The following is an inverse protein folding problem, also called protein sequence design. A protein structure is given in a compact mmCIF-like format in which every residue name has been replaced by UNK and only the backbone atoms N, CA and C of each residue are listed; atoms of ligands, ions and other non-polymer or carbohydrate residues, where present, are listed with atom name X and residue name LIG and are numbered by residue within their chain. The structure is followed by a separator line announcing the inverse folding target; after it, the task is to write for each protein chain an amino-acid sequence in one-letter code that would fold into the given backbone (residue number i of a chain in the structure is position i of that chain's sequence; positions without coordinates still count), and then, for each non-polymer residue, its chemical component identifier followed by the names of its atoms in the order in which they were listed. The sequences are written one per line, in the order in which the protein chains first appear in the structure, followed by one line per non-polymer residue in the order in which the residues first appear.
data_IF_602009701340
#
_entry.id   IF_602009701340
#
_cell.length_a   1.000
_cell.length_b   1.000
_cell.length_c   1.000
_cell.angle_alpha   90.00
_cell.angle_beta   90.00
_cell.angle_gamma   90.00
#
_symmetry.space_group_name_H-M   'P 1'
#
loop_
_entity.id
_entity.type
_entity.pdbx_description
1 polymer ?
#
# COMPACT_ATOMS: atom_id res chain seq x y z
N UNK A 1 45.97 -67.03 19.30
CA UNK A 1 44.51 -66.59 19.74
C UNK A 1 44.79 -64.85 18.98
N UNK A 2 44.49 -64.55 17.75
CA UNK A 2 44.24 -63.65 17.16
C UNK A 2 42.66 -63.07 17.54
N UNK A 3 42.45 -61.87 17.88
CA UNK A 3 41.10 -61.13 17.71
C UNK A 3 41.40 -60.27 16.54
N UNK A 4 40.22 -60.63 15.68
CA UNK A 4 39.82 -59.77 14.41
C UNK A 4 38.89 -58.80 14.88
N UNK A 5 39.44 -57.50 14.69
CA UNK A 5 38.66 -56.31 15.25
C UNK A 5 38.13 -55.89 13.68
N UNK A 6 36.64 -56.15 13.58
CA UNK A 6 35.88 -55.54 12.09
C UNK A 6 35.52 -54.22 12.30
N UNK A 7 36.07 -53.69 11.55
CA UNK A 7 35.54 -52.21 11.18
C UNK A 7 34.18 -51.97 10.72
N UNK A 8 33.69 -51.55 11.04
CA UNK A 8 32.31 -51.20 10.08
C UNK A 8 32.62 -49.94 9.75
N UNK A 9 32.83 -49.01 8.56
CA UNK A 9 32.38 -48.09 7.94
C UNK A 9 31.07 -47.58 7.46
N UNK A 10 30.36 -47.25 8.34
CA UNK A 10 29.51 -46.57 7.66
C UNK A 10 29.03 -45.00 7.33
N UNK A 11 29.17 -45.70 5.21
CA UNK A 11 29.07 -44.34 4.72
C UNK A 11 27.77 -43.64 5.00
N UNK A 12 27.78 -42.41 5.18
CA UNK A 12 27.06 -41.33 5.51
C UNK A 12 26.75 -40.86 4.40
N UNK A 13 25.82 -41.64 3.66
CA UNK A 13 25.34 -40.52 1.95
C UNK A 13 24.31 -39.60 2.29
N UNK A 14 25.63 -38.43 2.41
CA UNK A 14 24.64 -37.21 2.15
C UNK A 14 23.95 -36.90 0.92
N UNK A 15 22.89 -36.92 1.23
CA UNK A 15 21.80 -36.51 -0.22
C UNK A 15 22.08 -34.90 0.10
N UNK A 16 22.57 -34.28 -1.15
CA UNK A 16 22.69 -32.90 -1.43
C UNK A 16 21.46 -33.00 -2.11
N UNK A 17 20.12 -32.15 -1.45
CA UNK A 17 18.87 -32.20 -2.02
C UNK A 17 18.75 -31.38 -2.83
N UNK A 18 19.56 -31.28 -4.23
CA UNK A 18 19.02 -30.06 -5.18
C UNK A 18 17.73 -29.93 -5.38
N UNK A 19 17.42 -28.93 -4.58
CA UNK A 19 15.96 -28.45 -4.72
C UNK A 19 15.42 -28.50 -6.02
N UNK A 20 14.86 -29.76 -6.58
CA UNK A 20 14.61 -29.29 -8.08
C UNK A 20 13.00 -28.53 -8.39
N UNK A 21 13.58 -27.97 -9.34
CA UNK A 21 12.07 -26.98 -9.87
C UNK A 21 11.30 -28.44 -10.22
N UNK A 22 9.92 -28.07 -9.26
CA UNK A 22 8.55 -28.42 -9.24
C UNK A 22 8.64 -29.08 -10.61
N UNK A 23 8.54 -30.38 -11.20
CA UNK A 23 8.20 -30.99 -12.36
C UNK A 23 6.99 -30.88 -12.30
N UNK A 24 5.66 -30.83 -11.76
CA UNK A 24 4.45 -31.35 -11.60
C UNK A 24 3.66 -30.62 -12.36
N UNK A 25 3.96 -29.44 -12.94
CA UNK A 25 3.14 -28.38 -13.97
C UNK A 25 3.61 -28.88 -15.05
N UNK A 26 4.72 -29.43 -15.34
CA UNK A 26 5.71 -29.12 -16.70
C UNK A 26 4.89 -29.74 -18.16
N UNK A 27 3.65 -30.26 -18.08
CA UNK A 27 3.07 -30.54 -19.10
C UNK A 27 2.00 -30.07 -19.31
N UNK A 28 1.52 -28.63 -19.06
CA UNK A 28 0.13 -28.19 -18.67
C UNK A 28 0.95 -26.87 -20.16
N UNK A 29 -0.07 -26.93 -21.02
CA UNK A 29 -0.01 -25.68 -22.17
C UNK A 29 -1.27 -25.63 -22.43
N UNK A 30 -1.40 -24.02 -22.82
CA UNK A 30 -2.61 -24.22 -23.49
C UNK A 30 -2.99 -22.62 -22.79
N UNK A 31 -4.16 -21.82 -23.18
CA UNK A 31 -5.17 -20.89 -22.64
C UNK A 31 -6.24 -21.14 -21.94
N UNK A 32 -6.42 -21.64 -20.18
CA UNK A 32 -7.23 -21.46 -19.51
C UNK A 32 -8.28 -20.21 -18.81
N UNK A 33 -9.20 -19.89 -18.83
CA UNK A 33 -10.02 -19.10 -18.55
C UNK A 33 -10.50 -19.50 -16.52
N UNK A 34 -10.36 -17.62 -16.16
CA UNK A 34 -10.87 -17.86 -15.07
C UNK A 34 -11.69 -16.53 -14.36
N UNK A 35 -12.18 -16.75 -13.69
CA UNK A 35 -12.82 -15.61 -12.93
C UNK A 35 -12.76 -15.71 -11.49
N UNK A 36 -12.95 -14.22 -10.81
CA UNK A 36 -13.30 -13.71 -9.61
C UNK A 36 -14.43 -12.85 -9.47
N UNK A 37 -14.75 -12.56 -8.37
CA UNK A 37 -15.36 -11.19 -7.96
C UNK A 37 -15.15 -10.34 -7.84
N UNK A 38 -14.71 -8.94 -8.80
CA UNK A 38 -14.34 -7.74 -8.14
C UNK A 38 -15.56 -7.01 -7.61
N UNK A 39 -15.30 -5.71 -7.40
CA UNK A 39 -16.20 -4.49 -7.00
C UNK A 39 -17.48 -4.81 -7.48
N UNK A 40 -17.63 -4.32 -8.55
CA UNK A 40 -18.73 -4.39 -9.43
C UNK A 40 -19.24 -5.67 -9.81
N UNK A 41 -18.61 -6.32 -10.61
CA UNK A 41 -18.41 -7.33 -11.33
C UNK A 41 -17.84 -8.12 -11.56
N UNK A 42 -17.98 -9.75 -11.89
CA UNK A 42 -17.02 -10.64 -12.16
C UNK A 42 -15.68 -9.89 -12.91
N UNK A 43 -14.58 -10.49 -12.53
CA UNK A 43 -13.18 -10.50 -13.27
C UNK A 43 -12.73 -11.41 -13.86
N UNK A 44 -12.86 -11.27 -15.42
CA UNK A 44 -12.61 -12.67 -15.96
C UNK A 44 -11.17 -12.76 -17.03
N UNK A 45 -10.16 -13.47 -16.52
CA UNK A 45 -8.60 -13.41 -17.16
C UNK A 45 -8.68 -14.84 -18.26
N UNK A 46 -7.76 -14.31 -18.86
CA UNK A 46 -7.38 -15.64 -19.70
C UNK A 46 -5.64 -15.35 -19.22
N UNK A 47 -5.28 -16.95 -19.11
CA UNK A 47 -4.15 -17.27 -18.26
C UNK A 47 -3.48 -18.59 -19.32
N UNK A 48 -2.37 -18.39 -20.53
CA UNK A 48 -1.56 -18.61 -21.21
C UNK A 48 -0.35 -19.09 -20.44
N UNK A 49 -0.32 -20.53 -20.88
CA UNK A 49 0.67 -21.75 -19.84
C UNK A 49 1.45 -22.44 -21.24
N UNK A 50 2.84 -22.23 -20.57
CA UNK A 50 3.80 -22.97 -21.81
C UNK A 50 4.94 -23.86 -20.63
N UNK A 51 4.52 -24.49 -20.71
CA UNK A 51 5.49 -26.16 -19.82
C UNK A 51 5.02 -25.87 -18.38
N UNK A 52 4.28 -25.46 -18.26
CA UNK A 52 3.74 -25.02 -16.59
C UNK A 52 4.38 -23.63 -15.92
N UNK A 53 4.55 -22.81 -16.86
CA UNK A 53 5.13 -21.71 -16.62
C UNK A 53 3.81 -20.32 -17.23
N UNK A 54 3.57 -19.56 -16.41
CA UNK A 54 2.72 -18.43 -16.90
C UNK A 54 3.45 -17.52 -17.85
N UNK A 55 3.09 -17.64 -18.93
CA UNK A 55 3.71 -16.45 -20.42
C UNK A 55 2.93 -15.12 -20.36
N UNK A 56 1.54 -15.82 -19.95
CA UNK A 56 0.66 -14.31 -20.07
C UNK A 56 -0.61 -14.40 -19.16
N UNK A 57 -1.37 -13.46 -19.05
CA UNK A 57 -2.00 -13.15 -18.16
C UNK A 57 -3.30 -11.66 -18.54
N UNK A 58 -4.17 -12.04 -19.36
CA UNK A 58 -4.72 -11.26 -20.22
C UNK A 58 -6.05 -11.14 -19.63
N UNK A 59 -6.21 -9.65 -18.80
CA UNK A 59 -7.74 -9.52 -18.01
C UNK A 59 -8.35 -8.95 -19.74
N UNK A 60 -9.65 -9.94 -19.58
CA UNK A 60 -10.57 -10.12 -21.10
C UNK A 60 -12.10 -9.71 -20.24
N UNK A 61 -12.06 -9.52 -19.45
CA UNK A 61 -13.79 -8.17 -18.59
C UNK A 61 -12.93 -7.95 -17.26
N UNK A 62 -13.34 -6.61 -17.06
CA UNK A 62 -13.54 -5.76 -15.46
C UNK A 62 -14.60 -4.36 -16.31
N UNK A 63 -15.29 -4.40 -15.00
CA UNK A 63 -16.43 -3.76 -14.78
C UNK A 63 -16.31 -2.65 -13.39
N UNK A 64 -14.96 -2.76 -12.86
CA UNK A 64 -15.03 -2.14 -11.91
C UNK A 64 -14.36 -0.57 -12.11
N UNK A 65 -14.43 0.09 -11.29
CA UNK A 65 -14.11 1.56 -11.72
C UNK A 65 -13.07 1.99 -12.36
N UNK A 66 -13.76 2.27 -13.80
CA UNK A 66 -12.01 2.47 -14.65
C UNK A 66 -10.41 3.29 -13.85
N UNK A 67 -10.73 4.33 -13.36
CA UNK A 67 -9.53 4.79 -13.26
C UNK A 67 -8.63 3.65 -11.67
N UNK A 68 -9.63 3.19 -10.91
CA UNK A 68 -9.17 2.62 -9.87
C UNK A 68 -8.81 1.39 -10.05
N UNK A 69 -9.61 -0.05 -11.05
CA UNK A 69 -9.40 -0.58 -11.52
C UNK A 69 -7.55 -0.74 -12.70
N UNK A 70 -7.72 0.56 -13.14
CA UNK A 70 -6.24 0.24 -14.30
C UNK A 70 -5.16 0.13 -13.73
N UNK A 71 -5.01 0.57 -12.46
CA UNK A 71 -3.84 0.49 -11.97
C UNK A 71 -3.41 -1.00 -11.42
N UNK A 72 -4.32 -2.04 -11.12
CA UNK A 72 -4.43 -3.40 -10.83
C UNK A 72 -4.43 -4.34 -12.25
N UNK A 73 -5.50 -3.72 -12.85
CA UNK A 73 -5.10 -4.19 -14.76
C UNK A 73 -4.07 -4.01 -15.38
N UNK A 74 -3.37 -3.63 -14.99
CA UNK A 74 -2.26 -3.15 -15.70
C UNK A 74 -1.20 -3.73 -15.67
N UNK A 75 -0.97 -4.06 -13.79
CA UNK A 75 0.33 -4.37 -13.28
C UNK A 75 0.48 -5.55 -12.68
N UNK A 76 -0.65 -6.20 -11.80
CA UNK A 76 -0.94 -7.60 -11.38
C UNK A 76 -0.60 -8.47 -12.38
N UNK A 77 -1.03 -8.58 -13.60
CA UNK A 77 -0.61 -9.70 -14.72
C UNK A 77 0.76 -9.60 -15.01
N UNK A 78 1.31 -8.57 -15.25
CA UNK A 78 2.81 -8.61 -15.36
C UNK A 78 3.38 -8.93 -14.08
N UNK A 79 3.71 -8.78 -12.67
CA UNK A 79 4.08 -9.13 -11.82
C UNK A 79 4.04 -10.25 -11.65
N UNK A 80 2.72 -11.19 -11.82
CA UNK A 80 2.68 -12.41 -11.97
C UNK A 80 3.39 -13.31 -12.99
N UNK A 81 3.25 -13.23 -14.05
CA UNK A 81 4.40 -13.51 -14.98
C UNK A 81 5.47 -13.37 -14.73
N UNK A 82 5.83 -11.97 -14.39
CA UNK A 82 7.31 -12.08 -13.71
C UNK A 82 8.43 -13.25 -12.75
N UNK A 83 7.14 -12.58 -11.72
CA UNK A 83 7.33 -13.45 -10.47
C UNK A 83 7.01 -14.90 -10.51
N UNK A 84 6.64 -15.67 -11.56
CA UNK A 84 5.70 -16.85 -11.37
C UNK A 84 4.88 -17.12 -9.97
N UNK A 85 3.79 -15.62 -9.79
CA UNK A 85 3.52 -16.49 -7.88
C UNK A 85 2.35 -15.02 -8.63
N UNK A 86 0.86 -15.86 -7.75
CA UNK A 86 0.15 -15.29 -7.84
C UNK A 86 -0.15 -14.86 -6.34
N UNK A 87 0.57 -14.61 -5.52
CA UNK A 87 0.38 -14.00 -4.29
C UNK A 87 1.52 -12.93 -4.76
N UNK A 88 1.22 -12.19 -5.85
CA UNK A 88 2.04 -10.72 -6.02
C UNK A 88 1.20 -10.16 -4.85
N UNK A 89 1.87 -8.51 -4.93
CA UNK A 89 1.50 -7.51 -3.76
C UNK A 89 0.39 -7.08 -4.52
N UNK A 90 -0.50 -6.57 -3.87
CA UNK A 90 -1.88 -5.51 -4.06
C UNK A 90 -1.49 -4.33 -4.37
N UNK A 91 -1.98 -4.03 -5.42
CA UNK A 91 -2.17 -2.15 -5.92
C UNK A 91 -2.83 -1.46 -5.11
N UNK A 92 -1.67 -0.63 -4.21
CA UNK A 92 -2.52 0.44 -3.55
C UNK A 92 -3.81 1.33 -4.29
N UNK A 93 -5.25 1.43 -3.37
CA UNK A 93 -6.11 2.02 -4.24
C UNK A 93 -6.80 1.29 -5.08
N UNK A 94 -6.57 -0.16 -5.41
CA UNK A 94 -7.15 -0.91 -6.14
C UNK A 94 -7.16 -2.72 -5.46
N UNK A 95 -7.15 -2.88 -4.50
CA UNK A 95 -6.71 -3.65 -3.61
C UNK A 95 -8.27 -5.13 -3.56
N UNK A 96 -9.61 -4.79 -4.03
CA UNK A 96 -10.17 -5.60 -4.07
C UNK A 96 -10.31 -6.11 -5.64
N UNK A 97 -9.74 -5.27 -7.11
CA UNK A 97 -9.46 -5.73 -8.32
C UNK A 97 -8.63 -6.60 -8.04
N UNK A 98 -7.28 -6.35 -7.33
CA UNK A 98 -6.40 -7.14 -7.32
C UNK A 98 -6.54 -8.22 -6.86
N UNK A 99 -7.42 -7.91 -5.65
CA UNK A 99 -7.49 -9.73 -5.03
C UNK A 99 -8.17 -10.53 -6.50
N UNK A 100 -8.98 -9.41 -6.94
CA UNK A 100 -10.29 -10.50 -7.94
C UNK A 100 -9.19 -11.32 -9.28
N UNK A 101 -7.97 -10.25 -9.82
CA UNK A 101 -7.36 -10.80 -10.71
C UNK A 101 -6.65 -11.94 -9.96
N UNK A 102 -6.09 -11.73 -8.53
CA UNK A 102 -4.88 -12.62 -8.19
C UNK A 102 -5.81 -14.24 -8.10
N UNK A 103 -7.22 -14.24 -7.56
CA UNK A 103 -8.33 -15.08 -7.35
C UNK A 103 -8.59 -15.65 -8.95
N UNK A 104 -8.72 -14.88 -10.01
CA UNK A 104 -9.15 -15.46 -11.11
C UNK A 104 -8.12 -16.15 -11.81
N UNK A 105 -6.83 -15.58 -11.85
CA UNK A 105 -5.10 -16.57 -11.98
C UNK A 105 -5.68 -18.13 -11.01
N UNK A 106 -5.37 -18.05 -9.90
CA UNK A 106 -5.41 -19.31 -9.29
C UNK A 106 -6.65 -19.99 -9.71
N UNK A 107 -7.80 -19.68 -10.15
CA UNK A 107 -9.26 -20.17 -11.07
C UNK A 107 -8.79 -20.98 -12.09
N UNK A 108 -8.41 -20.11 -12.85
CA UNK A 108 -7.26 -20.71 -14.21
C UNK A 108 -6.64 -21.65 -14.00
N UNK A 109 -5.43 -21.73 -13.18
CA UNK A 109 -4.93 -22.58 -12.54
C UNK A 109 -5.79 -24.03 -12.46
N UNK A 110 -6.23 -23.60 -11.53
CA UNK A 110 -7.07 -24.81 -11.21
C UNK A 110 -7.75 -25.56 -12.40
N UNK A 111 -8.90 -25.08 -13.19
CA UNK A 111 -9.08 -25.63 -14.75
C UNK A 111 -7.83 -26.11 -15.30
N UNK A 112 -6.88 -25.62 -15.50
CA UNK A 112 -5.51 -26.32 -16.27
C UNK A 112 -5.35 -27.73 -15.32
N UNK A 113 -6.00 -27.94 -14.54
CA UNK A 113 -5.17 -28.88 -13.56
C UNK A 113 -3.96 -28.42 -13.31
N UNK A 114 -3.84 -27.70 -12.60
CA UNK A 114 -2.74 -27.14 -12.06
C UNK A 114 -2.31 -27.38 -10.48
N UNK A 115 -1.25 -27.96 -10.17
CA UNK A 115 -0.88 -27.98 -8.56
C UNK A 115 -0.33 -26.06 -8.38
N UNK A 116 -1.08 -25.64 -7.50
CA UNK A 116 -1.18 -24.11 -7.02
C UNK A 116 0.01 -23.74 -6.21
N UNK A 117 0.51 -24.43 -5.49
CA UNK A 117 2.09 -23.96 -4.32
C UNK A 117 2.82 -23.76 -5.01
N UNK A 118 3.55 -24.60 -6.47
CA UNK A 118 4.48 -23.97 -7.07
C UNK A 118 4.54 -22.17 -7.19
N UNK A 119 3.09 -21.69 -7.33
CA UNK A 119 2.97 -20.38 -7.84
C UNK A 119 2.53 -19.88 -7.11
N UNK A 120 2.77 -20.10 -5.42
CA UNK A 120 2.80 -19.13 -4.86
C UNK A 120 3.75 -18.88 -3.80
N UNK A 121 5.19 -20.00 -4.23
CA UNK A 121 5.79 -19.72 -3.76
C UNK A 121 6.84 -18.81 -4.40
N UNK A 122 6.44 -18.28 -5.83
CA UNK A 122 7.44 -18.09 -7.12
C UNK A 122 8.63 -19.09 -7.63
N UNK A 123 9.25 -18.18 -8.82
CA UNK A 123 10.32 -18.54 -9.27
C UNK A 123 11.55 -17.97 -8.10
N UNK A 124 12.49 -18.29 -7.92
CA UNK A 124 13.30 -17.66 -7.48
C UNK A 124 13.77 -16.50 -8.43
N UNK A 125 13.49 -15.67 -8.44
CA UNK A 125 13.21 -14.30 -9.30
C UNK A 125 14.62 -13.53 -9.10
N UNK A 126 15.06 -13.47 -10.02
CA UNK A 126 16.57 -12.19 -9.81
C UNK A 126 17.02 -12.49 -8.52
N UNK A 127 18.18 -13.15 -8.46
CA UNK A 127 18.99 -12.71 -7.37
C UNK A 127 19.42 -11.65 -6.86
N UNK A 128 18.38 -10.74 -5.80
CA UNK A 128 19.15 -9.16 -5.31
C UNK A 128 20.32 -9.16 -4.94
N UNK A 129 20.87 -8.07 -4.86
CA UNK A 129 22.15 -7.80 -3.94
C UNK A 129 22.01 -7.40 -2.94
N UNK A 130 22.70 -8.35 -1.88
CA UNK A 130 22.49 -7.74 -0.41
C UNK A 130 23.87 -6.83 -0.76
N UNK A 131 23.23 -5.40 0.05
CA UNK A 131 24.11 -4.43 0.21
C UNK A 131 24.66 -4.48 1.38
N UNK A 132 25.95 -4.17 1.91
CA UNK A 132 26.22 -4.51 2.93
C UNK A 132 26.46 -3.40 3.58
N UNK A 133 26.26 -2.15 3.62
CA UNK A 133 26.16 -0.82 4.08
C UNK A 133 25.12 -0.35 4.57
N UNK A 134 24.84 -0.17 5.57
CA UNK A 134 23.75 0.01 6.29
C UNK A 134 23.70 1.94 6.60
N UNK A 135 22.73 1.80 5.76
CA UNK A 135 22.43 3.90 5.91
C UNK A 135 22.02 4.19 7.53
N UNK A 136 22.54 5.33 8.04
CA UNK A 136 21.23 5.81 8.96
C UNK A 136 20.76 7.02 8.81
N UNK A 137 19.62 6.74 9.47
CA UNK A 137 18.58 7.80 9.36
C UNK A 137 18.27 8.30 10.75
N UNK A 138 17.25 9.67 11.02
CA UNK A 138 16.45 9.57 12.14
C UNK A 138 15.38 8.99 11.93
N UNK A 139 14.60 9.56 11.14
CA UNK A 139 13.26 8.63 11.16
C UNK A 139 13.24 7.99 9.53
N UNK A 140 12.44 6.52 9.76
CA UNK A 140 11.77 6.22 8.46
C UNK A 140 10.50 6.25 8.81
N UNK A 141 9.75 6.62 7.92
CA UNK A 141 8.39 6.40 6.92
C UNK A 141 8.19 5.20 6.44
N UNK A 142 7.16 4.49 6.58
CA UNK A 142 7.31 3.46 5.91
C UNK A 142 5.42 3.22 4.80
N UNK A 143 5.76 3.75 3.91
CA UNK A 143 4.90 3.71 2.63
C UNK A 143 4.44 5.47 3.31
N UNK A 144 4.40 5.64 1.32
CA UNK A 144 4.13 7.08 0.60
C UNK A 144 3.13 7.27 0.71
N UNK A 145 1.84 7.23 1.10
CA UNK A 145 0.37 7.28 1.33
C UNK A 145 0.44 8.41 2.14
N UNK A 146 -1.13 9.29 1.84
CA UNK A 146 -0.91 10.99 2.05
C UNK A 146 -0.65 10.55 3.69
N UNK A 147 -0.70 9.67 4.80
CA UNK A 147 -0.35 9.78 6.01
C UNK A 147 1.44 9.95 6.17
N UNK A 148 2.02 8.83 5.35
CA UNK A 148 3.66 8.94 5.50
C UNK A 148 3.94 10.49 4.77
N UNK A 149 3.44 10.56 3.80
CA UNK A 149 4.25 12.05 2.81
C UNK A 149 3.93 13.35 4.00
N UNK A 150 2.63 13.49 4.40
CA UNK A 150 2.03 14.58 5.21
C UNK A 150 3.60 14.36 6.69
N UNK A 151 2.96 13.42 7.57
CA UNK A 151 4.24 13.23 8.56
C UNK A 151 5.33 13.56 7.91
N UNK A 152 5.99 12.94 7.16
CA UNK A 152 7.64 13.38 6.25
C UNK A 152 7.75 15.09 6.15
N UNK A 153 6.55 16.04 5.74
CA UNK A 153 6.47 17.43 5.78
C UNK A 153 6.50 17.93 6.77
N UNK A 154 5.46 17.35 7.80
CA UNK A 154 5.65 17.80 9.47
C UNK A 154 6.80 18.09 10.02
N UNK A 155 7.85 16.77 9.56
CA UNK A 155 9.09 16.38 10.30
C UNK A 155 10.15 17.39 9.58
N UNK A 156 9.85 18.16 8.20
CA UNK A 156 10.75 18.67 7.69
C UNK A 156 10.61 20.21 8.14
N UNK A 157 9.53 20.52 8.27
CA UNK A 157 9.28 21.81 8.89
C UNK A 157 9.78 22.29 10.02
N UNK A 158 9.62 21.46 11.02
CA UNK A 158 9.43 21.52 12.17
C UNK A 158 10.74 20.88 12.71
N UNK A 159 11.71 20.37 12.22
CA UNK A 159 12.92 19.72 13.15
C UNK A 159 13.97 19.20 11.68
N UNK A 160 15.45 19.20 11.94
CA UNK A 160 16.32 19.05 11.32
C UNK A 160 16.89 17.74 11.24
N UNK A 161 15.85 16.72 11.28
CA UNK A 161 16.15 15.40 11.70
C UNK A 161 16.23 14.93 9.89
N UNK A 162 16.81 13.57 9.49
CA UNK A 162 16.87 13.10 8.26
C UNK A 162 16.13 12.29 8.68
N UNK A 163 14.83 12.37 7.48
CA UNK A 163 13.30 11.46 7.26
C UNK A 163 13.81 11.09 5.93
N UNK A 164 13.09 9.71 5.45
CA UNK A 164 13.20 9.09 4.81
C UNK A 164 11.92 8.26 4.96
N UNK A 165 10.96 8.30 3.43
CA UNK A 165 10.09 8.06 3.20
C UNK A 165 10.23 5.97 2.38
N UNK A 166 9.98 5.34 2.34
CA UNK A 166 9.92 4.05 1.73
C UNK A 166 8.39 3.94 0.99
N UNK A 167 8.45 4.24 -0.01
CA UNK A 167 7.39 3.58 -0.78
C UNK A 167 7.60 2.29 -1.74
N UNK A 168 6.80 1.21 -1.71
CA UNK A 168 7.07 0.06 -2.48
C UNK A 168 6.75 0.07 -3.89
N UNK A 169 5.18 1.37 -4.61
CA UNK A 169 5.01 1.46 -5.46
C UNK A 169 5.99 2.69 -6.33
N UNK A 170 5.70 2.36 -7.82
CA UNK A 170 6.55 3.40 -8.32
C UNK A 170 6.57 4.95 -8.24
N UNK A 171 5.41 5.14 -7.25
CA UNK A 171 4.49 6.71 -7.26
C UNK A 171 3.96 6.47 -5.38
N UNK A 172 3.76 7.96 -5.02
CA UNK A 172 3.10 8.50 -3.56
C UNK A 172 1.85 8.34 -3.76
N UNK A 173 1.31 8.82 -2.73
CA UNK A 173 -0.48 8.61 -2.52
C UNK A 173 -1.01 7.84 -2.36
N UNK A 174 -0.78 6.28 -2.62
CA UNK A 174 -1.58 5.10 -2.20
C UNK A 174 -2.88 5.20 -2.06
N UNK A 175 -4.08 5.02 -1.26
CA UNK A 175 -5.48 4.77 -1.53
C UNK A 175 -6.09 6.51 -2.01
N UNK A 176 -5.24 7.52 -1.64
CA UNK A 176 -5.70 8.80 -1.64
C UNK A 176 -5.38 9.48 -3.06
N UNK A 177 -4.35 8.83 -3.76
CA UNK A 177 -4.33 9.42 -4.72
C UNK A 177 -5.97 8.32 -6.03
N UNK A 178 -6.54 7.69 -5.64
CA UNK A 178 -7.53 7.81 -6.37
C UNK A 178 -9.19 7.73 -5.26
N UNK A 179 -8.94 8.17 -4.31
CA UNK A 179 -9.91 8.48 -3.29
C UNK A 179 -11.03 10.21 -3.98
N UNK A 180 -10.81 10.67 -5.19
CA UNK A 180 -11.66 11.90 -5.84
C UNK A 180 -11.66 13.12 -4.68
N UNK A 181 -10.22 13.09 -3.50
CA UNK A 181 -9.93 14.24 -3.55
C UNK A 181 -10.15 15.14 -2.56
N UNK A 182 -11.64 14.38 -1.99
CA UNK A 182 -12.20 15.63 -0.66
C UNK A 182 -11.49 15.34 0.13
N UNK A 183 -11.37 16.78 0.91
CA UNK A 183 -10.71 16.83 2.00
C UNK A 183 -11.62 17.06 2.95
N UNK A 184 -11.69 17.24 4.55
CA UNK A 184 -12.20 17.79 5.32
C UNK A 184 -11.27 18.89 6.13
N UNK A 185 -11.82 20.54 5.96
CA UNK A 185 -10.78 21.53 6.30
C UNK A 185 -11.98 22.01 7.34
N UNK A 186 -11.20 22.45 8.19
CA UNK A 186 -12.48 23.55 8.87
C UNK A 186 -11.16 24.41 9.65
N UNK A 187 -11.71 25.60 9.59
CA UNK A 187 -11.45 26.59 10.46
C UNK A 187 -9.91 27.32 9.77
N UNK A 188 -9.91 27.25 8.37
CA UNK A 188 -8.72 27.66 7.45
C UNK A 188 -9.02 28.81 6.70
N UNK A 189 -8.15 29.79 6.66
CA UNK A 189 -8.08 30.84 5.41
C UNK A 189 -9.31 31.24 4.52
N UNK A 190 -8.99 29.74 3.99
CA UNK A 190 -10.41 29.34 2.86
C UNK A 190 -11.91 29.57 3.63
N UNK A 191 -11.95 28.75 4.50
CA UNK A 191 -13.43 28.69 5.41
C UNK A 191 -13.25 30.08 5.90
N UNK A 192 -13.12 30.99 5.97
CA UNK A 192 -13.39 32.13 6.57
C UNK A 192 -13.65 32.94 5.39
N UNK A 193 -12.94 33.04 4.48
CA UNK A 193 -12.86 34.00 3.33
C UNK A 193 -14.28 33.60 2.72
N UNK A 194 -14.97 32.08 2.48
CA UNK A 194 -16.06 31.68 1.88
C UNK A 194 -17.57 31.64 2.76
N UNK A 195 -17.34 32.18 4.14
CA UNK A 195 -17.75 32.31 5.13
C UNK A 195 -18.66 30.89 5.65
N UNK A 196 -17.98 29.75 5.58
CA UNK A 196 -17.88 28.31 5.86
C UNK A 196 -17.29 27.94 6.96
N UNK A 197 -17.77 28.39 8.41
CA UNK A 197 -16.58 28.69 8.98
C UNK A 197 -17.82 27.52 10.38
N UNK A 198 -17.13 26.62 11.39
CA UNK A 198 -17.76 26.07 12.30
C UNK A 198 -17.06 25.92 13.33
N UNK A 199 -17.40 26.16 14.99
CA UNK A 199 -16.85 25.99 16.48
C UNK A 199 -16.58 24.48 15.92
N UNK A 200 -15.72 24.33 17.32
CA UNK A 200 -14.82 23.34 17.58
C UNK A 200 -15.77 22.09 18.07
N UNK A 201 -17.15 22.80 19.25
CA UNK A 201 -18.31 22.36 19.44
C UNK A 201 -19.12 21.64 18.24
N UNK A 202 -19.71 22.62 17.51
CA UNK A 202 -20.38 22.24 16.54
C UNK A 202 -19.94 20.61 15.40
N UNK A 203 -18.67 20.96 15.30
CA UNK A 203 -17.76 18.99 14.46
C UNK A 203 -18.41 18.33 15.91
N UNK A 204 -17.66 18.62 16.85
CA UNK A 204 -17.92 17.41 18.22
C UNK A 204 -19.15 16.81 17.93
N UNK A 205 -20.11 17.55 17.62
CA UNK A 205 -21.74 17.73 18.35
C UNK A 205 -22.20 16.66 16.87
N UNK A 206 -21.41 17.21 15.72
CA UNK A 206 -21.86 16.57 14.50
C UNK A 206 -21.84 14.90 14.34
N UNK A 207 -20.19 14.61 14.83
CA UNK A 207 -19.76 13.46 14.70
C UNK A 207 -20.39 12.59 15.79
N UNK A 208 -20.98 13.31 17.03
CA UNK A 208 -21.93 12.52 17.89
C UNK A 208 -22.89 11.83 17.35
N UNK A 209 -23.41 13.11 16.22
CA UNK A 209 -24.91 12.46 15.71
C UNK A 209 -24.93 11.22 14.93
N UNK A 210 -23.72 11.67 14.36
CA UNK A 210 -23.87 10.38 12.96
C UNK A 210 -22.90 9.04 13.65
N UNK A 211 -22.24 9.26 15.10
CA UNK A 211 -21.67 7.94 15.59
C UNK A 211 -22.79 6.71 15.74
N UNK A 212 -24.10 7.10 15.65
CA UNK A 212 -25.63 6.21 15.97
C UNK A 212 -25.08 5.56 17.59
N UNK A 213 -24.20 6.16 18.44
CA UNK A 213 -24.13 5.28 19.59
C UNK A 213 -22.32 4.60 19.74
N UNK A 214 -22.09 4.50 18.58
CA UNK A 214 -20.92 3.93 18.27
C UNK A 214 -19.83 5.03 19.37
N UNK A 215 -18.24 4.18 19.94
CA UNK A 215 -17.62 5.15 20.54
C UNK A 215 -16.51 6.53 20.12
N UNK A 216 -16.48 7.51 20.23
CA UNK A 216 -16.27 8.48 19.46
C UNK A 216 -14.83 9.27 20.13
N UNK A 217 -13.66 9.09 19.56
CA UNK A 217 -12.73 9.70 20.07
C UNK A 217 -13.12 11.58 19.79
N UNK A 218 -13.22 12.35 20.97
CA UNK A 218 -13.66 13.95 20.61
C UNK A 218 -12.37 14.51 20.47
N UNK A 219 -11.59 13.82 21.47
CA UNK A 219 -10.07 14.16 21.87
C UNK A 219 -9.69 14.59 20.09
N UNK A 220 -8.97 13.62 19.61
CA UNK A 220 -9.28 13.47 18.11
C UNK A 220 -9.86 14.19 17.16
N UNK A 221 -10.81 14.51 17.58
CA UNK A 221 -12.11 15.90 16.62
C UNK A 221 -11.49 16.65 16.98
N UNK A 222 -11.11 16.84 18.39
CA UNK A 222 -10.71 18.56 18.81
C UNK A 222 -9.52 18.57 17.98
N UNK A 223 -8.34 17.57 18.37
CA UNK A 223 -7.24 18.06 17.72
C UNK A 223 -6.91 18.19 16.38
N UNK A 224 -7.96 17.11 15.29
CA UNK A 224 -7.82 17.79 13.66
C UNK A 224 -8.58 19.22 14.17
N UNK A 225 -9.66 19.37 14.28
CA UNK A 225 -10.61 21.34 14.52
C UNK A 225 -8.80 21.82 14.46
N UNK A 226 -8.04 22.05 15.93
CA UNK A 226 -7.54 22.58 16.13
C UNK A 226 -6.03 22.88 15.20
N UNK A 227 -6.02 21.65 14.50
CA UNK A 227 -4.12 21.44 13.67
C UNK A 227 -4.86 21.20 12.38
N UNK A 228 -5.92 21.06 11.68
CA UNK A 228 -6.22 20.93 9.92
C UNK A 228 -6.40 22.37 9.69
N UNK A 229 -6.63 23.27 10.03
CA UNK A 229 -6.09 24.92 9.24
C UNK A 229 -4.49 24.91 9.00
N UNK A 230 -3.90 24.88 10.17
CA UNK A 230 -2.07 25.29 9.59
C UNK A 230 -1.71 24.81 8.36
N UNK A 231 -2.25 23.34 8.15
CA UNK A 231 -1.93 22.07 7.59
C UNK A 231 -2.36 22.05 6.33
N UNK A 232 -3.42 22.47 6.01
CA UNK A 232 -4.04 22.70 4.51
C UNK A 232 -3.29 24.00 4.10
N UNK A 233 -3.47 25.02 4.77
CA UNK A 233 -3.19 26.59 4.47
C UNK A 233 -1.78 26.50 3.83
N UNK A 234 -0.65 25.55 4.40
CA UNK A 234 0.61 25.42 4.10
C UNK A 234 0.75 24.87 3.00
N UNK A 235 -0.12 23.90 2.72
CA UNK A 235 -0.52 23.05 1.35
C UNK A 235 -1.12 24.06 0.52
N UNK A 236 -1.73 25.08 0.85
CA UNK A 236 -2.37 26.21 0.04
C UNK A 236 -1.01 26.47 -0.87
N UNK A 237 -0.38 27.26 0.13
CA UNK A 237 0.82 28.06 -0.34
C UNK A 237 1.67 27.44 -1.16
N UNK A 238 2.01 26.14 -0.59
CA UNK A 238 2.61 25.11 -1.18
C UNK A 238 2.21 24.72 -2.86
N UNK A 239 1.02 25.49 -3.09
CA UNK A 239 0.43 25.18 -4.70
C UNK A 239 -0.70 24.08 -4.82
N UNK A 240 -0.97 23.30 -3.69
CA UNK A 240 -2.05 22.89 -3.67
C UNK A 240 -3.18 23.26 -4.53
N UNK A 241 -3.78 22.68 -5.62
CA UNK A 241 -4.06 22.81 -6.35
C UNK A 241 -6.01 23.06 -6.51
N UNK A 242 -6.11 24.20 -5.78
CA UNK A 242 -7.78 23.98 -5.11
C UNK A 242 -8.28 25.49 -5.67
N UNK A 243 -9.48 25.19 -5.79
CA UNK A 243 -10.12 27.02 -6.17
C UNK A 243 -11.13 27.32 -5.45
N UNK A 244 -11.72 28.35 -4.95
CA UNK A 244 -12.74 29.16 -3.88
C UNK A 244 -14.31 28.03 -4.87
N UNK A 245 -14.13 27.91 -6.15
CA UNK A 245 -15.59 27.52 -6.62
C UNK A 245 -16.13 26.14 -6.18
N UNK A 246 -15.37 25.23 -5.59
CA UNK A 246 -15.18 23.73 -5.14
C UNK A 246 -15.47 23.45 -4.45
N UNK A 247 -15.45 24.88 -2.98
CA UNK A 247 -16.11 24.43 -1.60
C UNK A 247 -17.75 24.60 -1.83
N UNK A 248 -18.04 23.00 -1.08
CA UNK A 248 -19.19 22.99 -0.93
C UNK A 248 -19.92 22.16 0.71
N UNK A 249 -21.11 22.01 1.19
CA UNK A 249 -21.40 21.48 2.23
C UNK A 249 -21.32 20.01 2.00
N UNK A 250 -20.40 19.74 2.46
CA UNK A 250 -20.43 17.94 2.69
C UNK A 250 -22.08 17.07 2.97
N UNK A 251 -22.97 17.48 3.90
CA UNK A 251 -24.08 17.90 4.48
C UNK A 251 -24.77 19.24 4.14
N UNK A 252 -26.05 19.05 4.04
CA UNK A 252 -26.71 20.69 3.32
C UNK A 252 -27.40 21.20 4.89
N UNK A 253 -27.32 19.70 6.12
CA UNK A 253 -27.53 19.95 7.28
C UNK A 253 -26.52 20.55 8.25
N UNK A 254 -24.81 20.27 7.88
CA UNK A 254 -24.32 20.68 8.64
C UNK A 254 -23.58 21.65 8.43
N UNK A 255 -23.27 22.40 8.47
CA UNK A 255 -22.52 23.83 7.83
C UNK A 255 -21.35 23.86 7.77
N UNK A 256 -20.57 22.04 7.87
CA UNK A 256 -19.59 21.87 7.57
C UNK A 256 -18.67 21.87 6.24
N UNK A 257 -18.00 22.81 6.03
CA UNK A 257 -17.73 22.77 5.01
C UNK A 257 -16.69 21.45 4.02
N UNK A 258 -16.95 21.09 3.31
CA UNK A 258 -16.10 20.09 2.52
C UNK A 258 -15.21 20.06 1.58
N UNK A 259 -13.64 20.57 1.49
CA UNK A 259 -13.18 20.89 0.53
C UNK A 259 -13.36 19.73 -0.66
N UNK A 260 -14.06 19.70 -1.99
CA UNK A 260 -14.16 19.25 -2.71
C UNK A 260 -13.13 19.36 -3.99
N UNK A 261 -11.63 18.60 -3.55
CA UNK A 261 -11.05 19.52 -4.62
C UNK A 261 -11.45 18.56 -6.13
N UNK A 262 -12.49 18.53 -6.71
CA UNK A 262 -12.69 18.22 -8.26
C UNK A 262 -12.30 18.64 -9.34
N UNK A 263 -11.26 18.21 -9.55
CA UNK A 263 -10.04 18.28 -10.59
C UNK A 263 -11.04 18.48 -11.97
N UNK A 264 -10.88 19.05 -12.51
CA UNK A 264 -11.15 19.35 -14.43
C UNK A 264 -10.53 17.99 -14.79
N UNK A 265 -11.23 17.36 -15.36
CA UNK A 265 -10.38 16.32 -15.89
C UNK A 265 -10.08 14.88 -15.00
N UNK A 266 -11.28 14.86 -13.88
CA UNK A 266 -11.27 13.89 -12.43
C UNK A 266 -11.61 12.18 -13.27
N UNK A 267 -11.58 12.56 -14.75
CA UNK A 267 -11.85 11.29 -15.55
C UNK A 267 -10.70 11.08 -16.34
N UNK A 268 -9.82 11.67 -16.58
CA UNK A 268 -8.22 11.76 -17.10
C UNK A 268 -7.13 10.89 -16.57
N UNK A 269 -7.36 10.56 -15.28
CA UNK A 269 -6.48 10.49 -14.33
C UNK A 269 -6.05 8.66 -14.96
N UNK A 270 -4.61 9.03 -15.69
CA UNK A 270 -3.69 7.65 -15.90
C UNK A 270 -3.46 7.82 -14.42
N UNK A 271 -2.81 6.40 -14.20
CA UNK A 271 -2.23 5.86 -13.04
C UNK A 271 -0.70 6.69 -13.25
N UNK A 272 -0.55 7.49 -11.98
CA UNK A 272 0.44 8.05 -11.83
C UNK A 272 0.38 9.79 -12.03
N UNK A 273 -0.79 10.00 -12.58
CA UNK A 273 -0.98 11.56 -12.55
C UNK A 273 -2.34 11.99 -11.65
N UNK A 274 -1.69 12.46 -10.92
CA UNK A 274 -2.61 13.21 -9.69
C UNK A 274 -1.55 14.88 -9.24
N UNK A 275 -2.46 15.53 -9.57
CA UNK A 275 -1.86 17.07 -9.43
C UNK A 275 -2.09 17.18 -7.86
N UNK A 276 -2.76 16.51 -7.29
CA UNK A 276 -2.99 16.73 -5.85
C UNK A 276 -1.60 16.29 -5.40
N UNK A 277 -1.28 14.81 -5.73
CA UNK A 277 -0.12 14.59 -4.91
C UNK A 277 1.19 14.59 -5.57
N UNK A 278 0.93 15.26 -7.08
CA UNK A 278 2.36 15.41 -7.57
C UNK A 278 2.51 17.31 -6.74
N UNK A 279 1.73 17.77 -6.36
CA UNK A 279 2.01 19.36 -5.12
C UNK A 279 2.47 18.73 -4.14
N UNK A 280 1.70 17.78 -3.61
CA UNK A 280 2.23 17.48 -1.97
C UNK A 280 3.70 16.82 -2.03
N UNK A 281 4.00 15.99 -3.26
CA UNK A 281 5.34 15.30 -3.38
C UNK A 281 6.45 16.75 -3.72
N UNK A 282 6.03 17.60 -4.58
CA UNK A 282 6.97 18.56 -4.67
C UNK A 282 7.08 19.77 -3.41
N UNK A 283 6.23 19.88 -2.56
CA UNK A 283 6.46 20.50 -1.14
C UNK A 283 7.32 19.72 -0.53
N UNK A 284 7.53 18.20 -0.34
CA UNK A 284 8.17 17.51 0.32
C UNK A 284 9.64 17.32 -0.15
N UNK A 285 9.88 17.50 -1.36
CA UNK A 285 11.08 17.26 -2.27
C UNK A 285 11.55 18.70 -1.76
N UNK A 286 10.72 19.91 -2.10
CA UNK A 286 11.22 21.47 -1.85
C UNK A 286 11.76 21.63 -0.26
N UNK A 287 11.31 20.85 0.76
CA UNK A 287 11.59 20.75 2.13
C UNK A 287 12.86 19.60 2.13
N UNK A 288 13.38 18.90 1.28
CA UNK A 288 14.42 18.21 1.35
C UNK A 288 14.33 16.54 2.02
N UNK A 289 12.85 16.53 2.11
CA UNK A 289 12.31 14.80 2.13
C UNK A 289 13.02 13.82 1.17
N UNK A 290 13.72 13.20 1.29
CA UNK A 290 13.82 11.78 1.02
C UNK A 290 12.52 10.78 0.37
N UNK A 291 12.66 10.20 -0.64
CA UNK A 291 11.22 9.53 -0.91
C UNK A 291 11.87 8.15 -1.96
N UNK A 292 11.91 7.22 -1.26
CA UNK A 292 12.13 6.12 -2.38
C UNK A 292 11.16 5.30 -2.34
N UNK A 293 11.03 5.44 -3.93
CA UNK A 293 10.08 4.40 -5.05
C UNK A 293 10.63 3.26 -4.64
N UNK A 294 9.64 2.45 -5.26
CA UNK A 294 9.72 0.73 -5.72
C UNK A 294 10.57 0.11 -4.20
N UNK A 295 10.54 0.45 -3.15
CA UNK A 295 10.94 0.68 -1.77
C UNK A 295 10.41 -0.32 -1.03
N UNK A 296 10.24 -1.98 -0.49
CA UNK A 296 9.33 -2.56 -0.23
C UNK A 296 10.32 -2.74 1.34
N UNK A 297 9.85 -2.01 2.17
CA UNK A 297 10.04 -2.44 3.30
C UNK A 297 9.21 -4.18 3.66
N UNK A 298 10.56 -4.92 4.08
CA UNK A 298 9.60 -6.53 4.40
C UNK A 298 10.09 -6.57 5.85
N UNK A 299 10.52 -5.88 6.83
CA UNK A 299 10.88 -6.53 8.26
C UNK A 299 11.53 -5.17 8.68
N UNK A 300 10.79 -5.05 10.30
CA UNK A 300 11.41 -5.11 11.26
C UNK A 300 12.60 -4.98 12.28
N UNK A 301 13.70 -4.26 11.51
CA UNK A 301 14.93 -4.11 12.61
C UNK A 301 14.86 -4.33 14.28
N UNK A 302 14.91 -5.18 14.74
CA UNK A 302 14.65 -4.98 16.48
C UNK A 302 15.85 -5.36 17.30
N UNK A 303 16.31 -4.58 18.24
CA UNK A 303 17.06 -4.85 19.41
C UNK A 303 16.98 -4.75 20.52
N UNK A 304 16.59 -5.52 21.13
CA UNK A 304 16.96 -5.53 22.94
C UNK A 304 14.88 -4.79 23.08
N UNK A 305 14.25 -5.42 21.93
CA UNK A 305 12.58 -4.85 22.00
C UNK A 305 12.81 -3.25 21.39
N UNK A 306 13.60 -2.83 21.48
CA UNK A 306 13.25 -1.62 20.30
C UNK A 306 13.42 -2.16 18.83
N UNK A 307 13.02 -0.91 18.15
CA UNK A 307 12.87 -1.08 16.51
C UNK A 307 14.04 -0.13 16.13
N UNK A 308 15.03 -0.94 15.63
CA UNK A 308 16.57 0.34 15.32
C UNK A 308 16.43 0.18 13.70
N UNK A 309 15.67 -0.29 13.26
CA UNK A 309 15.78 0.36 11.61
C UNK A 309 14.32 -0.72 11.37
N UNK A 310 14.50 -1.03 9.21
CA UNK A 310 14.02 -2.02 8.59
C UNK A 310 14.48 -2.38 7.73
N UNK A 311 14.55 -3.94 6.74
CA UNK A 311 14.99 -4.37 6.27
C UNK A 311 14.32 -3.91 4.57
N UNK A 312 14.70 -3.60 3.67
CA UNK A 312 14.25 -3.23 2.30
C UNK A 312 14.72 -3.85 1.50
N UNK A 313 13.73 -4.17 0.11
CA UNK A 313 14.22 -4.92 -1.22
C UNK A 313 13.45 -3.77 -1.99
N UNK A 314 14.61 -3.26 -2.88
CA UNK A 314 14.00 -2.86 -4.23
C UNK A 314 14.31 -3.91 -5.16
N UNK A 315 14.15 -2.95 -6.43
CA UNK A 315 13.87 -4.06 -7.62
C UNK A 315 15.53 -4.76 -8.06
N UNK A 316 16.78 -4.48 -7.39
CA UNK A 316 17.63 -5.27 -7.49
C UNK A 316 18.80 -5.47 -6.52
N UNK A 317 18.38 -5.00 -5.02
CA UNK A 317 18.79 -5.13 -3.73
C UNK A 317 17.88 -5.59 -2.70
N UNK A 318 18.65 -6.07 -1.69
CA UNK A 318 17.87 -5.91 -0.16
C UNK A 318 19.06 -5.06 0.69
N UNK A 319 18.45 -4.38 1.15
CA UNK A 319 19.41 -3.97 2.24
C UNK A 319 18.50 -3.13 3.58
N UNK A 320 19.49 -2.61 4.84
CA UNK A 320 18.72 -2.47 5.87
C UNK A 320 19.18 -0.63 5.85
N UNK A 321 17.91 -0.31 6.49
CA UNK A 321 17.93 0.80 7.18
C UNK A 321 17.59 0.91 8.39
N UNK A 322 18.93 1.68 8.82
CA UNK A 322 19.04 1.90 10.11
C UNK A 322 18.00 3.21 10.74
N UNK A 323 17.87 3.37 11.59
CA UNK A 323 17.01 4.55 12.22
C UNK A 323 16.40 4.60 13.65
N UNK A 324 16.89 5.54 14.28
CA UNK A 324 16.20 6.40 15.26
C UNK A 324 14.72 6.11 16.13
N UNK A 325 14.17 6.24 15.29
CA UNK A 325 12.79 5.57 15.06
C UNK A 325 12.10 5.41 13.40
N UNK A 326 10.80 4.69 13.74
CA UNK A 326 9.80 4.07 12.38
C UNK A 326 8.38 4.69 12.61
N UNK A 327 8.19 5.30 11.53
CA UNK A 327 6.61 5.47 11.11
C UNK A 327 5.80 4.17 10.66
N UNK A 328 4.92 3.47 10.92
CA UNK A 328 4.44 2.66 9.93
C UNK A 328 2.86 3.73 9.35
N UNK A 329 2.91 4.03 8.59
CA UNK A 329 1.76 4.26 7.44
C UNK A 329 1.72 3.82 6.23
N UNK A 330 1.78 2.21 6.36
CA UNK A 330 1.38 1.51 4.99
C UNK A 330 -0.05 1.15 4.53
N UNK A 331 -1.36 2.43 5.50
CA UNK A 331 -2.10 1.35 5.09
C UNK A 331 -3.47 0.79 5.79
N UNK A 332 -4.68 0.70 5.70
CA UNK A 332 -5.43 -0.55 6.23
C UNK A 332 -5.33 -1.79 6.48
N UNK A 333 -5.27 -2.47 7.06
CA UNK A 333 -5.34 -3.96 7.12
C UNK A 333 -6.28 -4.64 6.24
N UNK A 334 -7.75 -3.83 6.36
CA UNK A 334 -8.80 -4.62 6.33
C UNK A 334 -9.15 -4.98 4.55
N UNK A 335 -8.59 -5.34 4.29
CA UNK A 335 -8.53 -6.06 2.80
C UNK A 335 -7.40 -7.27 2.59
N UNK A 336 -6.84 -7.80 3.84
CA UNK A 336 -5.88 -9.05 3.86
C UNK A 336 -7.08 -10.24 4.29
N UNK A 337 -7.21 -11.17 3.51
CA UNK A 337 -8.33 -12.11 3.94
C UNK A 337 -7.72 -12.80 5.47
N UNK A 338 -6.39 -12.92 5.44
CA UNK A 338 -5.65 -14.12 6.49
C UNK A 338 -5.65 -12.76 7.52
N UNK A 339 -5.49 -11.78 7.94
CA UNK A 339 -6.17 -10.72 9.27
C UNK A 339 -7.78 -11.09 9.64
N UNK A 340 -8.04 -10.83 8.19
CA UNK A 340 -9.95 -9.88 8.68
C UNK A 340 -10.76 -11.46 9.02
N UNK A 341 -10.30 -13.07 8.71
CA UNK A 341 -10.26 -14.18 8.87
C UNK A 341 -10.15 -14.18 10.90
N UNK A 342 -8.81 -13.91 11.13
CA UNK A 342 -8.05 -14.27 12.51
C UNK A 342 -8.92 -13.13 13.58
N UNK A 343 -10.27 -12.37 12.85
CA UNK A 343 -10.84 -11.33 14.02
C UNK A 343 -12.02 -11.39 13.16
N UNK A 344 -12.65 -11.85 14.10
CA UNK A 344 -14.03 -12.32 13.80
C UNK A 344 -15.07 -11.44 14.90
N UNK A 345 -14.56 -10.60 15.68
CA UNK A 345 -15.11 -9.50 16.46
C UNK A 345 -14.05 -8.22 16.67
N UNK A 346 -15.34 -6.97 15.97
CA UNK A 346 -14.89 -5.44 16.20
C UNK A 346 -13.89 -5.47 14.74
N UNK A 347 -14.94 -4.17 14.57
CA UNK A 347 -14.38 -2.92 13.45
C UNK A 347 -12.91 -2.47 13.95
N UNK A 348 -11.97 -2.79 14.23
CA UNK A 348 -10.77 -1.87 14.75
C UNK A 348 -10.22 -1.51 13.20
N UNK A 349 -10.69 -0.29 13.35
CA UNK A 349 -10.02 1.00 12.40
C UNK A 349 -8.77 1.21 13.22
N UNK A 350 -7.46 0.59 12.72
CA UNK A 350 -6.47 0.87 12.96
C UNK A 350 -5.96 1.94 11.88
N UNK A 351 -6.49 2.91 12.35
CA UNK A 351 -5.31 4.84 12.16
C UNK A 351 -4.40 4.28 12.99
N UNK A 352 -3.26 3.72 12.79
CA UNK A 352 -1.84 3.70 13.38
C UNK A 352 -1.43 5.62 13.31
N UNK A 353 -2.34 5.83 14.05
CA UNK A 353 -1.88 7.37 14.26
C UNK A 353 -1.10 7.26 15.71
N UNK A 354 0.29 6.95 15.28
CA UNK A 354 1.18 6.98 16.49
C UNK A 354 1.22 8.22 17.02
N UNK A 355 1.16 8.47 18.18
CA UNK A 355 1.11 9.30 19.42
C UNK A 355 3.29 9.96 19.34
N UNK A 356 3.16 10.94 18.14
CA UNK A 356 4.44 11.77 17.99
C UNK A 356 4.26 12.67 19.27
N UNK A 357 4.91 12.05 20.31
CA UNK A 357 5.15 13.12 21.05
C UNK A 357 7.04 12.48 21.76
#
# INVERSE_FOLDING_TARGET
MKKIVTVFFAAFLVFSGCAGKSSVNKKLNGTFRGSAQGMRAPIVVDVTLEKGEIKAVTVVQNEDSPIISDAAVNSIPQRICAQQNIEVDTVSGATITSFAIKTAVANALTEAGAVLDPYKKGSDAVKKTEKTEAENVDVVIVGGGISGVSAAIEFARNSNLSVVVLEKEAYTGGSARVCGGGMWVVNSEMNKKVKLDSTKEELIAFYEKRSKGASLNKKLIADIYDKSADVFDYFLKGGLPVSEERWYLAHPDSKLPVLESRYEGRYAWKLGESQMFDAVGKIAEGLGVKIRLNSKVTELVTENGAVTGVKVEDETSKYTLNAKKVILATGGLFLDPGVVKKKKTSSVSICAMINIW
#
